data_IF_129262845051
#
_entry.id   IF_129262845051
#
_cell.length_a   1.000
_cell.length_b   1.000
_cell.length_c   1.000
_cell.angle_alpha   90.00
_cell.angle_beta   90.00
_cell.angle_gamma   90.00
#
_symmetry.space_group_name_H-M   'P 1'
#
loop_
_entity.id
_entity.type
_entity.pdbx_description
1 polymer ?
#
# COMPACT_ATOMS: atom_id res chain seq x y z
N UNK A 1 15.52 0.55 -0.84
CA UNK A 1 16.70 -0.08 -0.51
C UNK A 1 16.21 -0.60 0.67
N UNK A 2 16.35 -2.03 0.60
CA UNK A 2 16.32 -2.31 2.38
C UNK A 2 17.54 -3.11 2.61
N UNK A 3 17.54 -2.48 4.01
CA UNK A 3 18.11 -2.88 4.88
C UNK A 3 18.45 -4.00 5.59
N UNK A 4 19.19 -5.08 4.88
CA UNK A 4 19.61 -6.31 5.69
C UNK A 4 19.56 -6.33 7.01
N UNK A 5 19.03 -6.00 8.39
CA UNK A 5 19.13 -6.15 9.88
C UNK A 5 20.52 -7.37 9.57
N UNK A 6 21.27 -6.94 9.91
CA UNK A 6 22.56 -8.22 10.57
C UNK A 6 22.46 -8.37 12.03
N UNK A 7 22.06 -9.32 12.26
CA UNK A 7 21.79 -10.28 13.93
C UNK A 7 22.70 -11.61 13.20
N UNK A 8 24.02 -11.45 13.68
CA UNK A 8 24.72 -12.36 14.13
C UNK A 8 24.06 -13.27 15.06
N UNK A 9 23.50 -13.99 14.54
CA UNK A 9 22.67 -15.63 14.93
C UNK A 9 23.46 -16.48 14.67
N UNK A 10 24.10 -16.48 16.07
CA UNK A 10 25.17 -17.83 16.07
C UNK A 10 24.34 -19.01 15.87
N UNK A 11 24.21 -19.60 15.06
CA UNK A 11 23.44 -20.88 14.67
C UNK A 11 23.66 -22.18 15.51
N UNK A 12 23.08 -22.11 16.32
CA UNK A 12 22.89 -23.51 17.31
C UNK A 12 22.63 -24.65 16.40
N UNK A 13 23.05 -25.36 15.80
CA UNK A 13 22.70 -26.77 14.90
C UNK A 13 22.22 -27.04 15.93
N UNK A 14 20.06 -27.30 15.83
CA UNK A 14 19.24 -28.36 16.25
C UNK A 14 18.35 -28.00 17.08
N UNK A 15 18.15 -26.43 17.59
CA UNK A 15 16.97 -26.35 18.25
C UNK A 15 16.25 -25.65 17.20
N UNK A 16 15.14 -25.50 16.88
CA UNK A 16 13.59 -25.43 16.45
C UNK A 16 13.73 -24.23 16.73
N UNK A 17 14.00 -22.93 16.78
CA UNK A 17 13.47 -21.66 17.36
C UNK A 17 12.04 -21.41 17.49
N UNK A 18 11.31 -21.28 18.23
CA UNK A 18 10.43 -20.78 18.70
C UNK A 18 10.39 -19.31 18.02
N UNK A 19 9.03 -18.65 17.67
CA UNK A 19 9.05 -17.25 16.90
C UNK A 19 7.81 -17.35 17.16
N UNK A 20 7.32 -16.44 17.06
CA UNK A 20 5.82 -15.66 17.17
C UNK A 20 5.65 -14.21 16.29
N UNK A 21 4.52 -13.62 15.94
CA UNK A 21 3.95 -13.04 15.40
C UNK A 21 2.89 -12.36 15.34
N UNK A 22 2.47 -10.93 15.09
CA UNK A 22 1.30 -10.55 14.52
C UNK A 22 0.78 -10.96 13.00
N UNK A 23 -0.52 -11.16 13.01
CA UNK A 23 -1.22 -10.90 11.90
C UNK A 23 -1.78 -9.83 11.51
N UNK A 24 -2.02 -8.91 10.76
CA UNK A 24 -2.86 -7.94 10.80
C UNK A 24 -2.46 -7.03 9.45
N UNK A 25 -3.43 -6.92 9.22
CA UNK A 25 -3.68 -6.47 7.08
C UNK A 25 -3.26 -5.20 7.44
N UNK A 26 -2.26 -4.72 6.19
CA UNK A 26 -1.73 -3.40 6.05
C UNK A 26 -3.14 -2.52 6.08
N UNK A 27 -4.54 -2.78 5.57
CA UNK A 27 -5.81 -2.31 5.79
C UNK A 27 -5.99 -1.48 7.00
N UNK A 28 -6.03 -2.10 8.03
CA UNK A 28 -6.23 -2.28 9.74
C UNK A 28 -5.64 -1.42 10.04
N UNK A 29 -4.49 -0.85 9.74
CA UNK A 29 -3.63 -0.21 10.58
C UNK A 29 -4.11 1.45 10.39
N UNK A 30 -4.44 2.06 11.48
CA UNK A 30 -4.97 3.57 11.55
C UNK A 30 -4.37 4.43 10.74
N UNK A 31 -5.28 4.87 10.23
CA UNK A 31 -5.63 6.26 8.55
C UNK A 31 -5.72 7.53 9.09
N UNK A 32 -5.41 8.55 8.65
CA UNK A 32 -6.08 10.06 8.59
C UNK A 32 -7.38 9.68 7.59
N UNK A 33 -6.94 8.76 6.31
CA UNK A 33 -7.83 8.67 5.22
C UNK A 33 -8.58 7.45 5.09
N UNK A 34 -8.78 7.24 6.11
CA UNK A 34 -9.92 6.11 6.12
C UNK A 34 -9.48 4.64 5.76
N UNK A 35 -8.10 4.53 5.53
CA UNK A 35 -7.64 3.31 5.25
C UNK A 35 -6.58 3.02 5.65
N UNK A 36 -5.73 2.17 6.41
CA UNK A 36 -4.47 1.68 6.57
C UNK A 36 -3.73 1.43 4.81
N UNK A 37 -2.52 2.37 4.89
CA UNK A 37 -1.51 2.01 3.81
C UNK A 37 -0.07 2.04 4.80
N UNK A 38 1.14 1.93 3.40
CA UNK A 38 2.26 1.82 4.00
C UNK A 38 2.64 3.79 4.37
N UNK A 39 2.32 3.98 5.54
CA UNK A 39 2.13 4.97 6.18
C UNK A 39 3.32 5.38 7.06
N UNK A 40 3.57 6.23 7.87
CA UNK A 40 3.93 6.43 9.57
C UNK A 40 3.48 5.30 10.16
N UNK A 41 2.56 5.49 10.74
CA UNK A 41 1.75 4.06 11.38
C UNK A 41 2.10 2.49 11.37
N UNK A 42 2.63 2.03 10.10
CA UNK A 42 2.81 1.12 9.35
C UNK A 42 4.43 1.12 9.86
N UNK A 43 5.45 1.84 9.87
CA UNK A 43 6.45 2.19 10.43
C UNK A 43 6.65 1.85 12.33
N UNK A 44 5.65 2.68 12.90
CA UNK A 44 5.68 2.30 14.35
C UNK A 44 4.87 1.27 14.69
N UNK A 45 4.18 0.14 13.89
CA UNK A 45 3.72 -0.53 14.09
C UNK A 45 5.05 -1.64 14.02
N UNK A 46 5.75 -1.37 13.04
CA UNK A 46 6.99 -2.44 13.20
C UNK A 46 7.84 -2.64 14.30
N UNK A 47 7.82 -0.90 14.70
CA UNK A 47 8.79 -1.04 15.95
C UNK A 47 8.26 -1.69 17.40
N UNK A 48 7.11 -0.89 17.26
CA UNK A 48 6.20 -1.97 18.68
C UNK A 48 6.55 -3.32 18.58
N UNK A 49 6.73 -3.90 17.13
CA UNK A 49 6.07 -5.13 17.68
C UNK A 49 7.56 -5.67 17.72
N UNK A 50 9.05 -5.11 17.24
CA UNK A 50 10.02 -4.96 17.80
C UNK A 50 10.34 -4.65 19.53
N UNK A 51 9.96 -4.01 19.65
CA UNK A 51 9.69 -3.94 21.44
C UNK A 51 9.08 -5.27 21.93
N UNK A 52 8.28 -5.81 21.45
CA UNK A 52 7.42 -7.04 21.65
C UNK A 52 8.26 -7.94 21.70
N UNK A 53 9.32 -8.33 21.14
CA UNK A 53 9.96 -9.07 20.70
C UNK A 53 9.16 -10.31 19.94
N UNK A 54 8.43 -9.73 18.78
CA UNK A 54 7.75 -10.20 18.04
C UNK A 54 9.20 -10.63 16.57
N UNK A 55 8.79 -11.48 16.37
CA UNK A 55 9.73 -11.81 14.76
C UNK A 55 9.22 -11.82 13.74
N UNK A 56 7.65 -12.12 13.88
CA UNK A 56 7.26 -11.27 12.21
C UNK A 56 5.76 -10.73 12.16
N UNK A 57 5.33 -10.31 11.18
CA UNK A 57 4.35 -9.23 10.79
C UNK A 57 3.76 -10.24 9.75
N UNK A 58 2.58 -10.79 9.81
CA UNK A 58 2.16 -11.47 8.26
C UNK A 58 0.95 -10.58 7.80
N UNK A 59 1.22 -10.54 6.67
CA UNK A 59 0.36 -9.55 6.52
C UNK A 59 -0.72 -10.23 5.30
N UNK A 60 -1.83 -9.68 4.32
CA UNK A 60 -2.28 -9.95 3.63
C UNK A 60 -2.04 -9.77 2.16
N UNK A 61 -2.61 -10.39 0.78
CA UNK A 61 -1.81 -10.32 -0.29
C UNK A 61 -2.15 -8.38 -0.55
N UNK A 62 -1.09 -7.98 -0.79
CA UNK A 62 -0.72 -6.41 -1.63
C UNK A 62 -1.29 -5.91 -2.87
N UNK A 63 -1.64 -6.78 -3.65
CA UNK A 63 -2.63 -6.26 -5.04
C UNK A 63 -3.86 -6.01 -4.93
N UNK A 64 -4.04 -5.40 -6.20
CA UNK A 64 -5.43 -4.49 -6.42
C UNK A 64 -6.43 -5.70 -6.39
N UNK A 65 -7.61 -5.21 -5.70
CA UNK A 65 -8.94 -5.71 -5.38
C UNK A 65 -9.52 -5.26 -6.64
N UNK A 66 -10.51 -6.49 -6.39
CA UNK A 66 -11.84 -5.54 -7.72
C UNK A 66 -13.53 -5.87 -6.89
N UNK A 67 -13.99 -5.87 -7.36
CA UNK A 67 -16.05 -6.03 -6.95
C UNK A 67 -15.63 -6.72 -5.52
N UNK A 68 -15.46 -6.17 -4.06
CA UNK A 68 -16.08 -6.88 -3.07
C UNK A 68 -14.67 -6.78 -2.32
N UNK A 69 -14.09 -6.39 -2.43
CA UNK A 69 -12.51 -6.14 -2.05
C UNK A 69 -11.74 -6.68 -1.53
N UNK A 70 -11.64 -7.86 -2.02
CA UNK A 70 -11.18 -9.45 -1.31
C UNK A 70 -9.80 -9.16 -1.59
N UNK A 71 -9.06 -9.23 -0.76
CA UNK A 71 -6.80 -9.47 -1.04
C UNK A 71 -6.76 -10.52 -1.61
N UNK A 72 -7.92 -11.44 -1.77
CA UNK A 72 -7.39 -13.00 -2.23
C UNK A 72 -8.07 -13.25 -3.78
N UNK A 73 -8.82 -12.17 -4.07
CA UNK A 73 -9.37 -11.68 -5.56
C UNK A 73 -8.54 -10.92 -6.57
N UNK A 74 -7.11 -10.84 -6.43
CA UNK A 74 -6.26 -9.17 -7.37
C UNK A 74 -6.53 -10.29 -8.20
N UNK A 75 -6.41 -9.05 -9.33
CA UNK A 75 -5.99 -9.49 -11.00
C UNK A 75 -5.07 -9.08 -11.23
N UNK A 76 -3.94 -9.05 -10.57
CA UNK A 76 -2.34 -8.91 -10.76
C UNK A 76 -1.71 -9.24 -9.64
N UNK A 77 -0.74 -9.89 -10.00
CA UNK A 77 -0.03 -10.92 -9.04
C UNK A 77 1.41 -9.70 -8.63
N UNK A 78 1.67 -8.66 -10.07
CA UNK A 78 2.83 -7.66 -9.77
C UNK A 78 2.57 -6.58 -9.24
N UNK A 79 1.23 -5.84 -9.57
CA UNK A 79 0.58 -4.34 -9.11
C UNK A 79 0.46 -4.71 -7.82
N UNK A 80 0.87 -3.04 -6.85
CA UNK A 80 0.84 -3.34 -5.57
C UNK A 80 -1.06 -2.24 -6.08
N UNK A 81 -1.82 -2.84 -4.64
CA UNK A 81 -2.75 -2.16 -4.57
C UNK A 81 -2.76 -0.49 -4.19
N UNK A 82 -3.24 0.42 -4.92
CA UNK A 82 -3.40 1.76 -5.05
C UNK A 82 -3.65 2.64 -3.58
N UNK A 83 -4.59 1.70 -3.13
CA UNK A 83 -4.79 1.79 -1.41
C UNK A 83 -4.14 2.10 -0.19
N UNK A 84 -2.78 1.50 -0.95
CA UNK A 84 -2.08 1.62 0.15
C UNK A 84 -0.49 2.60 0.21
N UNK A 85 -1.18 3.29 -1.10
CA UNK A 85 -0.35 4.27 -1.27
C UNK A 85 -0.28 5.50 -0.13
N UNK A 86 0.68 6.05 0.11
CA UNK A 86 0.34 6.64 1.57
C UNK A 86 0.14 8.46 1.14
N UNK A 87 -1.46 9.21 1.55
CA UNK A 87 -1.60 11.02 0.91
C UNK A 87 -0.83 11.65 1.67
N UNK A 88 -0.48 10.95 2.85
CA UNK A 88 0.78 12.32 3.76
C UNK A 88 1.89 12.08 3.09
N UNK A 89 2.55 11.09 2.77
CA UNK A 89 4.06 11.29 2.07
C UNK A 89 3.50 11.82 0.32
N UNK A 90 2.54 12.08 -0.22
CA UNK A 90 2.16 12.88 -0.87
C UNK A 90 2.01 14.21 -1.12
N UNK A 91 1.66 14.46 0.36
CA UNK A 91 1.41 15.87 0.88
C UNK A 91 2.79 16.69 1.30
N UNK A 92 3.55 15.68 2.03
CA UNK A 92 5.01 15.92 1.88
C UNK A 92 5.79 15.95 0.78
N UNK A 93 5.56 15.48 -0.14
CA UNK A 93 6.12 15.42 -1.85
C UNK A 93 5.06 16.72 -2.52
N UNK A 94 4.75 17.43 -2.03
CA UNK A 94 4.12 18.64 -2.93
C UNK A 94 3.22 17.99 -3.95
N UNK A 95 3.09 16.81 -4.21
CA UNK A 95 1.93 16.18 -5.14
C UNK A 95 0.19 16.46 -4.49
N UNK A 96 0.20 16.43 -3.57
CA UNK A 96 -1.14 17.16 -2.93
C UNK A 96 -0.89 17.96 -2.08
N UNK A 97 -2.16 18.72 -1.82
CA UNK A 97 -2.24 19.73 -0.33
C UNK A 97 -3.52 19.21 0.56
N UNK A 98 -2.99 19.80 1.51
CA UNK A 98 -3.92 18.59 2.76
C UNK A 98 -5.26 18.98 2.99
N UNK A 99 -5.85 19.90 2.10
CA UNK A 99 -7.49 20.83 1.67
C UNK A 99 -7.86 19.81 0.78
N UNK A 100 -6.71 19.56 -0.47
CA UNK A 100 -7.12 18.33 -1.16
C UNK A 100 -8.04 17.19 -1.16
N UNK A 101 -7.34 16.46 0.34
CA UNK A 101 -7.19 15.21 0.38
C UNK A 101 -8.48 15.28 1.63
N UNK A 102 -8.65 16.65 2.43
CA UNK A 102 -9.84 16.90 3.74
C UNK A 102 -10.81 17.04 3.08
N UNK A 103 -11.13 17.54 1.66
CA UNK A 103 -12.10 17.83 1.02
C UNK A 103 -13.10 16.61 0.15
N UNK A 104 -11.74 15.21 0.34
CA UNK A 104 -12.76 13.98 0.16
C UNK A 104 -13.51 13.09 1.22
N UNK A 105 -14.45 12.85 1.09
CA UNK A 105 -14.98 11.75 1.65
C UNK A 105 -14.36 10.27 1.83
N UNK A 106 -13.52 10.11 3.02
CA UNK A 106 -12.98 8.87 2.81
C UNK A 106 -13.92 7.62 4.00
N UNK A 107 -14.67 8.25 4.26
CA UNK A 107 -15.31 7.69 5.82
C UNK A 107 -15.30 8.46 6.97
N UNK A 108 -15.83 8.02 8.23
CA UNK A 108 -15.80 8.70 9.46
C UNK A 108 -15.90 7.68 10.82
N UNK A 109 -15.50 6.35 10.25
CA UNK A 109 -16.23 5.04 11.01
C UNK A 109 -14.49 4.33 10.99
N UNK A 110 -13.91 4.87 12.93
CA UNK A 110 -12.28 3.58 12.75
C UNK A 110 -12.86 2.53 12.99
N UNK A 111 -14.18 1.92 12.74
CA UNK A 111 -13.63 0.50 12.94
C UNK A 111 -13.96 -0.47 11.58
N UNK A 112 -14.19 0.81 10.46
CA UNK A 112 -14.92 0.23 9.06
C UNK A 112 -14.50 0.86 8.26
N UNK A 113 -13.61 0.26 7.29
CA UNK A 113 -13.38 0.75 5.97
C UNK A 113 -14.35 1.01 5.42
N UNK A 114 -15.05 2.27 4.62
CA UNK A 114 -16.00 2.23 3.97
C UNK A 114 -15.60 2.30 2.30
N UNK A 115 -15.45 0.73 1.83
CA UNK A 115 -14.90 1.01 0.58
C UNK A 115 -15.39 1.63 -0.85
N UNK A 116 -16.44 2.38 -0.55
CA UNK A 116 -17.08 2.70 -1.67
C UNK A 116 -16.22 3.90 -1.50
N UNK A 117 -16.73 4.93 -0.54
CA UNK A 117 -15.84 5.88 -0.36
C UNK A 117 -14.20 6.14 -0.35
N UNK A 118 -13.49 5.36 -0.17
CA UNK A 118 -12.41 4.81 -0.61
C UNK A 118 -12.12 4.96 -1.91
N UNK A 119 -12.69 4.08 -2.90
CA UNK A 119 -12.72 3.94 -4.26
C UNK A 119 -13.28 5.50 -5.10
N UNK A 120 -14.01 6.28 -4.41
CA UNK A 120 -14.96 7.21 -5.34
C UNK A 120 -13.43 8.32 -4.88
N UNK A 121 -12.69 8.58 -3.31
CA UNK A 121 -12.42 9.37 -2.82
C UNK A 121 -10.59 9.35 -3.45
N UNK A 122 -9.91 7.96 -3.23
CA UNK A 122 -8.89 7.76 -3.30
C UNK A 122 -8.09 7.75 -4.70
N UNK A 123 -9.03 7.68 -5.61
CA UNK A 123 -8.44 7.73 -7.35
C UNK A 123 -8.63 9.17 -7.51
N UNK A 124 -9.44 9.71 -7.39
CA UNK A 124 -9.57 11.42 -7.16
C UNK A 124 -8.07 12.40 -7.17
N UNK A 125 -8.06 12.25 -5.28
CA UNK A 125 -7.25 12.21 -5.26
C UNK A 125 -5.53 12.31 -5.91
N UNK A 126 -5.31 10.84 -6.17
CA UNK A 126 -4.25 10.09 -6.75
C UNK A 126 -3.86 10.70 -8.23
N UNK A 127 -5.23 10.95 -9.25
CA UNK A 127 -5.32 11.27 -10.64
C UNK A 127 -4.40 12.62 -10.12
N UNK A 128 -4.95 13.80 -9.27
CA UNK A 128 -4.63 14.96 -9.09
C UNK A 128 -3.10 14.78 -8.91
N UNK A 129 -2.62 13.97 -7.93
CA UNK A 129 -0.89 14.02 -7.58
C UNK A 129 -0.38 13.29 -8.96
N UNK A 130 -1.02 12.32 -10.15
CA UNK A 130 -0.28 12.30 -11.42
C UNK A 130 -0.25 13.05 -11.91
N UNK A 131 -1.09 14.31 -12.25
CA UNK A 131 -1.13 15.44 -12.98
C UNK A 131 0.00 16.53 -12.54
N UNK A 132 0.57 16.53 -11.72
CA UNK A 132 1.22 17.19 -10.74
C UNK A 132 2.92 16.24 -10.85
N UNK A 133 2.84 15.26 -10.97
CA UNK A 133 3.86 13.86 -11.05
C UNK A 133 4.73 14.80 -12.21
N UNK A 134 6.35 14.61 -11.95
CA UNK A 134 7.12 14.96 -13.03
C UNK A 134 8.03 13.37 -13.05
N UNK A 135 8.25 12.60 -13.78
CA UNK A 135 9.49 11.70 -14.19
C UNK A 135 10.78 11.97 -14.16
N UNK A 136 11.06 11.12 -13.17
CA UNK A 136 12.55 11.09 -12.79
C UNK A 136 12.87 9.80 -13.53
N UNK A 137 14.71 9.64 -12.60
CA UNK A 137 15.26 8.75 -12.92
C UNK A 137 14.88 7.28 -12.29
N UNK A 138 14.24 7.68 -11.46
CA UNK A 138 13.68 6.38 -10.74
C UNK A 138 12.70 5.65 -11.12
N UNK A 139 11.81 6.09 -11.65
CA UNK A 139 10.60 6.26 -12.21
C UNK A 139 10.82 5.24 -13.77
N UNK A 140 11.84 6.14 -14.81
CA UNK A 140 12.24 5.19 -15.85
C UNK A 140 12.71 4.32 -15.38
N UNK A 141 13.90 3.88 -14.54
CA UNK A 141 14.42 2.67 -14.22
C UNK A 141 13.23 1.97 -13.63
N UNK A 142 12.29 1.98 -13.27
CA UNK A 142 11.52 1.39 -12.99
C UNK A 142 10.31 1.02 -14.20
N UNK A 143 10.02 1.46 -15.11
CA UNK A 143 9.57 1.44 -16.12
C UNK A 143 10.23 0.11 -17.08
N UNK A 144 11.85 0.13 -17.18
CA UNK A 144 12.89 -0.18 -17.57
C UNK A 144 12.35 -1.52 -17.31
N UNK A 145 12.77 -1.72 -15.80
CA UNK A 145 12.67 -3.29 -14.94
C UNK A 145 11.34 -3.82 -15.29
N UNK A 146 10.13 -2.87 -15.12
CA UNK A 146 9.35 -3.60 -15.15
C UNK A 146 8.70 -3.77 -16.55
N UNK A 147 8.43 -3.45 -17.63
CA UNK A 147 8.47 -3.31 -18.67
C UNK A 147 7.22 -4.64 -19.22
N UNK A 148 8.10 -5.58 -19.02
CA UNK A 148 7.59 -7.39 -19.19
C UNK A 148 6.24 -7.45 -18.62
N UNK A 149 5.59 -6.47 -17.95
CA UNK A 149 4.39 -6.88 -17.35
C UNK A 149 3.28 -5.73 -16.94
N UNK A 150 3.75 -4.57 -17.08
CA UNK A 150 3.70 -3.27 -16.82
C UNK A 150 2.82 -2.65 -17.92
N UNK A 151 3.14 -2.64 -19.07
CA UNK A 151 2.67 -2.31 -19.96
C UNK A 151 1.13 -2.84 -20.77
N UNK A 152 1.18 -4.52 -20.36
CA UNK A 152 -0.55 -5.05 -20.55
C UNK A 152 -1.47 -4.95 -19.29
N UNK A 153 -0.35 -4.47 -17.99
CA UNK A 153 -1.32 -4.19 -16.79
C UNK A 153 -2.19 -2.77 -16.80
N UNK A 154 -1.06 -1.37 -17.48
CA UNK A 154 -1.27 -0.66 -17.86
C UNK A 154 -2.77 -0.28 -18.72
N UNK A 155 -2.18 -1.02 -20.20
CA UNK A 155 -3.72 -1.04 -20.79
C UNK A 155 -4.57 -2.11 -20.52
N UNK A 156 -4.50 -2.71 -19.66
CA UNK A 156 -5.70 -3.61 -19.05
C UNK A 156 -6.67 -2.14 -18.32
N UNK A 157 -6.01 -1.74 -17.33
CA UNK A 157 -6.70 -0.86 -16.58
C UNK A 157 -7.57 -0.02 -17.59
N UNK A 158 -6.72 0.60 -18.73
CA UNK A 158 -6.62 1.68 -18.99
C UNK A 158 -8.29 1.42 -19.96
N UNK A 159 -8.67 0.41 -20.53
CA UNK A 159 -9.58 -0.30 -20.98
C UNK A 159 -10.86 -0.87 -19.76
N UNK A 160 -9.87 -1.06 -19.10
CA UNK A 160 -11.50 -1.21 -17.51
C UNK A 160 -12.41 0.05 -17.35
N UNK A 161 -11.40 1.16 -16.92
CA UNK A 161 -11.61 2.27 -16.61
C UNK A 161 -12.50 3.20 -17.55
N UNK A 162 -11.90 2.92 -19.06
CA UNK A 162 -12.86 3.15 -20.30
C UNK A 162 -14.28 2.47 -20.21
N UNK A 163 -14.23 1.41 -19.79
CA UNK A 163 -15.71 0.21 -19.70
C UNK A 163 -16.77 0.44 -18.38
N UNK A 164 -16.57 1.73 -17.59
CA UNK A 164 -16.68 2.07 -16.49
C UNK A 164 -16.49 0.94 -15.43
N UNK A 165 -15.24 0.39 -15.09
CA UNK A 165 -14.68 -0.57 -14.49
C UNK A 165 -15.33 -1.86 -14.19
N UNK A 166 -16.02 -2.48 -15.31
CA UNK A 166 -16.07 -3.87 -15.32
C UNK A 166 -15.46 -5.14 -15.01
#
# INVERSE_FOLDING_TARGET
MWGRMDRKTTRRKGLKMRASGILLPVASLPSRYGIGCFSKEAYEFVDRLEEAGQSYWQILPLGPTGYGDSPYQSFSTFAGNPYFIDLETLVKEELLTEEECDACDFGDNAEYIDYEKIYQSRFKVLRKAFERFAADDVYDAFVSENGYWLEDYALYMAIKDALGGI
#
